data_IF_128267669726
#
_entry.id   IF_128267669726
#
_cell.length_a   1.000
_cell.length_b   1.000
_cell.length_c   1.000
_cell.angle_alpha   90.00
_cell.angle_beta   90.00
_cell.angle_gamma   90.00
#
_symmetry.space_group_name_H-M   'P 1'
#
loop_
_entity.id
_entity.type
_entity.pdbx_description
1 polymer ?
#
# COMPACT_ATOMS: atom_id res chain seq x y z
N UNK A 1 8.02 -1.61 29.04
CA UNK A 1 7.02 -2.12 28.05
C UNK A 1 7.43 -2.30 26.90
N UNK A 2 7.59 -3.33 26.07
CA UNK A 2 7.90 -3.62 25.22
C UNK A 2 6.90 -3.28 24.09
N UNK A 3 7.27 -3.46 22.65
CA UNK A 3 6.74 -3.26 21.52
C UNK A 3 5.29 -4.09 21.03
N UNK A 4 5.31 -4.76 21.45
CA UNK A 4 4.41 -5.78 21.53
C UNK A 4 3.00 -5.44 22.20
N UNK A 5 3.50 -5.31 23.84
CA UNK A 5 2.15 -4.49 24.53
C UNK A 5 1.64 -3.44 24.35
N UNK A 6 2.90 -2.33 23.72
CA UNK A 6 2.42 -1.42 23.67
C UNK A 6 1.12 -1.02 22.09
N UNK A 7 1.83 -2.06 20.98
CA UNK A 7 0.75 -2.39 19.97
C UNK A 7 -0.55 -2.75 20.38
N UNK A 8 -0.42 -4.08 21.43
CA UNK A 8 -1.82 -4.48 21.73
C UNK A 8 -2.81 -3.43 22.84
N UNK A 9 -2.04 -2.59 23.24
CA UNK A 9 -2.66 -2.11 24.38
C UNK A 9 -3.19 -0.35 23.29
N UNK A 10 -2.40 -0.02 22.72
CA UNK A 10 -3.09 0.75 21.77
C UNK A 10 -4.74 0.44 20.93
N UNK A 11 -4.72 -1.14 20.13
CA UNK A 11 -5.34 -1.61 19.51
C UNK A 11 -6.20 -1.70 20.21
N UNK A 12 -6.17 -1.98 21.39
CA UNK A 12 -7.54 -2.29 22.67
C UNK A 12 -8.63 -0.90 22.62
N UNK A 13 -7.46 0.01 22.73
CA UNK A 13 -8.40 1.58 22.93
C UNK A 13 -8.95 1.94 21.79
N UNK A 14 -8.23 1.78 20.83
CA UNK A 14 -8.72 2.25 19.25
C UNK A 14 -10.17 1.40 19.12
N UNK A 15 -10.15 -0.04 19.15
CA UNK A 15 -11.51 -1.33 18.60
C UNK A 15 -12.41 -0.50 19.79
N UNK A 16 -11.99 -0.25 21.03
CA UNK A 16 -12.94 0.54 21.94
C UNK A 16 -13.49 1.53 21.74
N UNK A 17 -12.93 2.76 21.22
CA UNK A 17 -12.83 3.94 20.64
C UNK A 17 -14.26 3.75 19.64
N UNK A 18 -14.15 2.79 18.08
CA UNK A 18 -14.66 2.70 16.98
C UNK A 18 -15.44 1.94 17.66
N UNK A 19 -15.87 1.08 18.48
CA UNK A 19 -16.95 0.47 18.75
C UNK A 19 -18.27 1.37 19.84
N UNK A 20 -17.78 2.66 20.52
CA UNK A 20 -18.60 3.53 20.89
C UNK A 20 -19.05 4.41 20.21
N UNK A 21 -18.13 5.09 18.86
CA UNK A 21 -18.08 5.92 17.90
C UNK A 21 -17.60 5.31 16.87
N UNK A 22 -18.48 4.81 16.04
CA UNK A 22 -17.81 4.23 14.60
C UNK A 22 -17.25 5.51 13.68
N UNK A 23 -18.36 6.40 13.45
CA UNK A 23 -17.85 7.79 12.88
C UNK A 23 -16.23 7.74 12.83
N UNK A 24 -15.85 7.96 14.10
CA UNK A 24 -14.49 7.87 14.23
C UNK A 24 -13.35 7.11 13.64
N UNK A 25 -14.06 5.92 13.20
CA UNK A 25 -13.42 5.64 11.96
C UNK A 25 -13.30 5.35 10.81
N UNK A 26 -13.41 6.87 10.45
CA UNK A 26 -13.99 7.02 8.69
C UNK A 26 -13.29 8.47 8.77
N UNK A 27 -12.30 8.84 7.46
CA UNK A 27 -11.51 9.59 7.56
C UNK A 27 -11.39 9.66 5.95
N UNK A 28 -11.30 10.91 5.23
CA UNK A 28 -10.73 11.04 3.80
C UNK A 28 -9.34 11.59 3.56
N UNK A 29 -7.99 10.74 3.26
CA UNK A 29 -6.97 10.78 3.60
C UNK A 29 -6.71 11.81 1.94
N UNK A 30 -5.98 12.40 1.64
CA UNK A 30 -5.42 13.47 0.38
C UNK A 30 -4.12 13.33 0.43
N UNK A 31 -3.81 12.71 -0.50
CA UNK A 31 -2.27 12.92 -1.06
C UNK A 31 -2.36 13.66 -2.50
N UNK A 32 -1.23 14.76 -2.17
CA UNK A 32 -1.16 15.86 -3.67
C UNK A 32 0.03 15.21 -4.13
N UNK A 33 -0.38 15.30 -5.95
CA UNK A 33 0.66 14.76 -6.62
C UNK A 33 1.47 15.56 -7.33
N UNK A 34 2.68 16.45 -7.82
CA UNK A 34 2.68 17.41 -8.44
C UNK A 34 3.88 16.63 -9.44
N UNK A 35 3.84 17.31 -10.70
CA UNK A 35 5.32 16.97 -11.87
C UNK A 35 6.55 18.42 -11.39
N UNK A 36 7.09 18.04 -11.17
CA UNK A 36 8.42 18.26 -10.95
C UNK A 36 9.22 18.77 -12.14
N UNK A 37 10.15 17.66 -12.61
CA UNK A 37 10.98 17.67 -13.84
C UNK A 37 10.77 16.71 -14.93
N UNK A 38 9.88 16.39 -15.97
CA UNK A 38 9.95 15.99 -16.92
C UNK A 38 9.42 14.42 -16.39
N UNK A 39 9.77 13.82 -16.39
CA UNK A 39 8.83 12.49 -15.43
C UNK A 39 9.13 12.01 -13.81
N UNK A 40 9.75 13.58 -13.16
CA UNK A 40 9.79 13.34 -11.99
C UNK A 40 8.78 13.98 -11.14
N UNK A 41 7.86 12.91 -9.98
CA UNK A 41 6.64 13.87 -9.34
C UNK A 41 7.12 14.18 -8.12
N UNK A 42 6.53 14.78 -7.05
CA UNK A 42 6.76 15.30 -5.75
C UNK A 42 5.32 14.64 -5.19
N UNK A 43 5.35 13.97 -4.07
CA UNK A 43 4.15 13.49 -3.46
C UNK A 43 4.27 13.75 -2.20
N UNK A 44 2.86 14.98 -1.39
CA UNK A 44 2.63 15.28 -0.14
C UNK A 44 1.98 14.87 0.19
N UNK A 45 2.17 14.65 2.14
CA UNK A 45 0.75 14.11 2.16
C UNK A 45 0.78 14.23 3.63
N UNK A 46 0.09 14.39 4.30
CA UNK A 46 0.41 15.17 5.81
C UNK A 46 1.56 16.01 5.96
N UNK A 47 2.77 15.31 6.91
CA UNK A 47 3.75 15.79 7.15
C UNK A 47 4.50 14.59 6.07
N UNK A 48 4.08 14.20 5.33
CA UNK A 48 5.86 13.13 4.15
C UNK A 48 5.27 13.30 3.16
N UNK A 49 6.83 13.53 2.86
CA UNK A 49 7.05 13.90 1.48
C UNK A 49 8.13 12.71 1.06
N UNK A 50 7.90 12.65 -0.48
CA UNK A 50 8.33 11.14 -1.35
C UNK A 50 8.57 12.11 -2.68
N UNK A 51 9.72 11.56 -3.17
CA UNK A 51 9.40 11.40 -4.80
C UNK A 51 9.37 10.01 -5.31
N UNK A 52 9.10 10.23 -6.51
CA UNK A 52 8.73 9.27 -8.18
C UNK A 52 9.36 9.29 -9.16
N UNK A 53 10.04 8.64 -9.95
CA UNK A 53 10.34 8.56 -10.97
C UNK A 53 10.48 7.91 -11.79
N UNK A 54 10.79 8.20 -12.75
CA UNK A 54 10.31 6.68 -13.95
C UNK A 54 12.11 6.26 -14.13
N UNK A 55 12.38 5.42 -15.19
CA UNK A 55 13.79 4.89 -16.07
C UNK A 55 14.04 5.67 -16.97
N UNK A 56 15.65 5.74 -17.21
CA UNK A 56 16.10 6.24 -18.25
C UNK A 56 15.47 6.09 -19.57
N UNK A 57 15.37 4.63 -19.91
CA UNK A 57 14.93 3.77 -21.15
C UNK A 57 13.51 4.81 -21.54
N UNK A 58 12.60 5.28 -20.54
CA UNK A 58 11.26 6.06 -20.96
C UNK A 58 11.33 7.19 -20.60
N UNK A 59 12.57 8.06 -20.82
CA UNK A 59 12.72 9.00 -20.22
C UNK A 59 12.78 9.92 -19.10
N UNK A 60 12.95 9.52 -18.12
CA UNK A 60 12.78 9.42 -16.91
C UNK A 60 14.55 9.85 -16.19
N UNK A 61 14.46 10.14 -15.03
CA UNK A 61 16.31 10.87 -14.52
C UNK A 61 16.67 9.52 -13.43
N UNK A 62 15.57 8.67 -13.44
CA UNK A 62 15.91 7.10 -12.23
C UNK A 62 16.55 7.63 -10.95
N UNK A 63 15.88 9.02 -10.27
CA UNK A 63 16.06 9.19 -9.00
C UNK A 63 15.05 9.09 -7.77
N UNK A 64 14.44 7.77 -7.98
CA UNK A 64 13.77 8.16 -7.43
C UNK A 64 12.76 6.59 -7.46
N UNK A 65 12.47 5.57 -6.82
CA UNK A 65 11.54 4.29 -6.71
C UNK A 65 10.23 4.76 -7.92
N UNK A 66 9.76 3.77 -8.98
CA UNK A 66 8.85 3.85 -9.40
C UNK A 66 7.43 3.56 -9.20
N UNK A 67 6.07 4.13 -9.41
CA UNK A 67 5.14 4.55 -9.02
C UNK A 67 4.82 2.80 -9.08
N UNK A 68 5.16 1.42 -9.43
CA UNK A 68 5.30 0.47 -9.56
C UNK A 68 5.34 -0.46 -8.01
N UNK A 69 6.71 0.39 -7.67
CA UNK A 69 7.52 -0.07 -6.28
C UNK A 69 6.96 0.57 -5.42
N UNK A 70 6.35 1.79 -5.52
CA UNK A 70 5.29 2.50 -4.46
C UNK A 70 4.28 1.15 -4.09
N UNK A 71 3.19 0.64 -5.16
CA UNK A 71 2.05 -0.27 -5.54
C UNK A 71 2.33 -1.55 -4.67
N UNK A 72 3.88 -2.41 -4.77
CA UNK A 72 4.26 -3.32 -4.17
C UNK A 72 4.78 -3.19 -3.09
N UNK A 73 4.87 -2.16 -2.44
CA UNK A 73 5.52 -1.90 -0.98
C UNK A 73 4.23 -1.67 -0.57
N UNK A 74 3.44 -0.72 -0.79
CA UNK A 74 2.13 -0.59 -0.52
C UNK A 74 1.27 -1.85 0.28
N UNK A 75 1.18 -2.92 -0.36
CA UNK A 75 0.89 -4.50 -0.07
C UNK A 75 1.38 -4.78 0.90
N UNK A 76 2.79 -4.99 0.68
CA UNK A 76 3.60 -5.78 1.68
C UNK A 76 3.44 -4.84 2.64
N UNK A 77 4.07 -4.05 2.87
CA UNK A 77 3.67 -3.25 4.08
C UNK A 77 2.87 -3.09 5.17
N UNK A 78 1.19 -2.96 4.23
CA UNK A 78 0.28 -3.06 4.85
C UNK A 78 0.17 -4.76 5.56
N UNK A 79 0.29 -5.76 4.55
CA UNK A 79 0.24 -7.44 5.31
C UNK A 79 1.04 -7.34 6.44
N UNK A 80 2.57 -7.03 6.74
CA UNK A 80 3.45 -7.03 7.27
C UNK A 80 2.93 -6.57 8.75
N UNK A 81 2.57 -4.96 8.07
CA UNK A 81 1.89 -4.48 9.56
C UNK A 81 0.62 -5.16 10.41
N UNK A 82 0.00 -5.41 9.20
CA UNK A 82 -1.55 -6.25 9.75
C UNK A 82 -1.62 -7.43 10.52
N UNK A 83 0.13 -8.21 10.04
CA UNK A 83 0.34 -9.54 10.32
C UNK A 83 0.77 -9.30 12.41
N UNK A 84 1.68 -8.14 12.20
CA UNK A 84 2.58 -8.13 13.41
C UNK A 84 1.20 -7.34 14.50
N UNK A 85 0.02 -6.34 13.61
CA UNK A 85 -0.93 -6.14 15.00
C UNK A 85 -1.53 -7.23 15.75
N UNK A 86 -1.91 -8.22 14.56
CA UNK A 86 -2.49 -9.33 14.98
C UNK A 86 -1.77 -10.32 16.33
N UNK A 87 -0.78 -10.27 15.96
CA UNK A 87 0.41 -11.10 16.67
C UNK A 87 0.50 -10.30 18.15
N UNK A 88 0.40 -9.16 18.05
CA UNK A 88 0.65 -8.13 19.35
C UNK A 88 -0.57 -8.62 20.09
N UNK A 89 -2.02 -8.52 19.41
CA UNK A 89 -3.20 -8.56 19.82
C UNK A 89 -3.47 -9.81 20.54
N UNK A 90 -2.71 -11.05 19.96
CA UNK A 90 -3.27 -12.80 20.30
C UNK A 90 -1.87 -13.20 21.31
N UNK A 91 -0.87 -11.84 21.76
CA UNK A 91 0.33 -12.16 21.95
C UNK A 91 1.09 -13.45 21.47
N UNK A 92 1.06 -13.62 20.30
CA UNK A 92 2.14 -14.41 19.51
C UNK A 92 3.67 -14.00 19.57
N UNK A 93 4.38 -14.44 19.81
CA UNK A 93 5.90 -13.67 19.89
C UNK A 93 6.20 -14.15 18.42
N UNK A 94 6.91 -12.99 17.59
CA UNK A 94 7.09 -13.08 16.25
C UNK A 94 8.57 -12.64 16.36
N UNK A 95 9.97 -13.29 16.04
CA UNK A 95 10.86 -13.24 16.04
C UNK A 95 11.73 -12.19 14.64
N UNK A 96 10.78 -12.86 13.94
CA UNK A 96 11.34 -12.02 12.88
C UNK A 96 9.84 -12.35 11.54
N UNK A 97 9.27 -11.06 10.79
CA UNK A 97 8.52 -11.25 9.42
C UNK A 97 9.14 -10.76 8.49
N UNK A 98 8.73 -11.49 7.24
CA UNK A 98 9.06 -10.96 5.91
C UNK A 98 7.91 -10.81 5.19
N UNK A 99 8.12 -9.83 4.14
CA UNK A 99 6.50 -10.19 3.19
C UNK A 99 6.98 -9.79 2.02
N UNK A 100 7.19 -10.77 0.98
CA UNK A 100 7.64 -10.59 -0.37
C UNK A 100 6.33 -10.37 -1.42
N UNK A 101 6.63 -9.15 -2.37
CA UNK A 101 5.47 -8.96 -3.16
C UNK A 101 5.95 -9.16 -4.83
N UNK A 102 5.44 -10.23 -5.65
CA UNK A 102 5.81 -10.47 -6.73
C UNK A 102 4.75 -9.76 -7.32
N UNK A 103 4.89 -9.31 -8.62
CA UNK A 103 3.73 -8.81 -9.24
C UNK A 103 4.03 -8.57 -10.93
N UNK A 104 3.36 -9.46 -11.79
CA UNK A 104 3.52 -9.62 -13.06
C UNK A 104 2.97 -8.41 -14.06
N UNK A 105 3.69 -7.92 -14.58
CA UNK A 105 3.19 -6.58 -15.90
C UNK A 105 3.56 -6.42 -16.85
N UNK A 106 3.01 -6.14 -18.01
CA UNK A 106 3.08 -5.55 -19.57
C UNK A 106 3.52 -3.80 -19.50
N UNK A 107 4.55 -3.74 -19.78
CA UNK A 107 5.05 -2.16 -20.50
C UNK A 107 4.46 -2.02 -21.29
N UNK A 108 4.11 -2.91 -22.72
CA UNK A 108 3.48 -3.04 -23.96
C UNK A 108 2.16 -2.15 -23.83
N UNK A 109 1.68 -2.73 -22.73
CA UNK A 109 0.19 -2.11 -22.29
C UNK A 109 0.24 -1.02 -21.93
N UNK A 110 1.19 -0.67 -21.11
CA UNK A 110 1.41 0.67 -20.57
C UNK A 110 1.28 1.78 -21.83
N UNK A 111 2.23 1.54 -23.01
CA UNK A 111 2.65 2.30 -23.99
C UNK A 111 1.52 1.92 -25.27
N UNK A 112 0.61 1.37 -25.00
CA UNK A 112 -0.28 1.08 -26.26
C UNK A 112 0.36 -0.06 -27.28
N UNK A 113 1.23 -1.13 -27.13
CA UNK A 113 2.02 -1.85 -27.93
C UNK A 113 1.35 -2.88 -27.76
N UNK A 114 1.10 -3.49 -26.40
CA UNK A 114 0.53 -4.33 -26.13
C UNK A 114 -1.37 -4.84 -26.85
N UNK A 115 -1.16 -6.34 -26.52
CA UNK A 115 -2.64 -6.75 -27.36
C UNK A 115 -3.70 -6.45 -26.29
N UNK A 116 -4.71 -5.93 -27.14
CA UNK A 116 -6.00 -4.97 -25.99
C UNK A 116 -7.06 -5.31 -24.86
N UNK A 117 -6.23 -7.09 -24.82
CA UNK A 117 -6.95 -7.81 -24.04
C UNK A 117 -5.92 -7.85 -23.14
N UNK A 118 -4.43 -7.25 -23.02
CA UNK A 118 -3.65 -6.96 -21.60
C UNK A 118 -3.99 -5.62 -21.04
N UNK A 119 -4.21 -5.98 -19.50
CA UNK A 119 -4.75 -4.71 -18.87
C UNK A 119 -3.03 -3.87 -18.40
N UNK A 120 -3.57 -2.53 -18.51
CA UNK A 120 -2.06 -1.72 -18.39
C UNK A 120 -2.05 -2.33 -16.61
N UNK A 121 -2.18 -3.24 -15.87
CA UNK A 121 -2.16 -3.50 -14.27
C UNK A 121 -1.53 -4.51 -14.38
N UNK A 122 -1.29 -4.74 -13.46
CA UNK A 122 -0.55 -6.22 -12.75
C UNK A 122 -1.41 -7.07 -13.31
N UNK A 123 -0.77 -8.57 -14.03
CA UNK A 123 -1.96 -9.34 -14.79
C UNK A 123 -1.68 -10.31 -13.44
N UNK A 124 -0.64 -10.68 -12.54
CA UNK A 124 -1.01 -11.38 -10.95
C UNK A 124 0.18 -10.90 -9.90
N UNK A 125 -0.17 -10.93 -8.74
CA UNK A 125 0.19 -10.56 -7.58
C UNK A 125 0.38 -11.76 -6.40
N UNK A 126 1.55 -12.21 -6.49
CA UNK A 126 1.88 -13.32 -5.60
C UNK A 126 2.94 -12.45 -4.18
N UNK A 127 2.23 -12.78 -3.35
CA UNK A 127 3.08 -12.72 -1.85
C UNK A 127 3.71 -14.24 -1.26
N UNK A 128 4.75 -13.99 -0.51
CA UNK A 128 5.33 -14.90 0.24
C UNK A 128 6.03 -14.44 1.32
N UNK A 129 5.10 -15.16 2.39
CA UNK A 129 5.23 -14.36 3.91
C UNK A 129 6.30 -15.81 4.56
N UNK A 130 7.62 -14.67 5.08
CA UNK A 130 8.96 -15.54 5.69
C UNK A 130 8.61 -15.03 7.42
N UNK A 131 8.03 -16.06 8.25
CA UNK A 131 8.20 -15.48 9.65
C UNK A 131 8.91 -16.54 10.48
N UNK A 132 9.62 -16.24 11.55
CA UNK A 132 10.15 -16.78 12.59
C UNK A 132 9.59 -16.71 14.22
N UNK A 133 8.68 -17.67 14.28
CA UNK A 133 7.94 -17.88 15.57
C UNK A 133 8.58 -19.09 16.36
N UNK A 134 8.16 -19.07 18.02
CA UNK A 134 7.94 -20.37 18.47
C UNK A 134 6.97 -20.76 18.86
N UNK A 135 5.61 -20.34 18.24
CA UNK A 135 4.44 -20.79 18.41
C UNK A 135 3.78 -21.98 17.25
N UNK A 136 3.02 -22.50 17.44
CA UNK A 136 2.61 -23.91 16.95
C UNK A 136 2.07 -23.41 15.46
N UNK A 137 2.56 -23.63 14.26
CA UNK A 137 2.03 -23.43 13.02
C UNK A 137 0.23 -22.96 13.00
N UNK A 138 -0.45 -24.11 13.45
CA UNK A 138 -1.48 -23.50 13.22
C UNK A 138 -1.96 -22.61 13.68
N UNK A 139 -1.43 -21.84 14.79
CA UNK A 139 -1.48 -20.28 15.66
C UNK A 139 -1.65 -19.32 14.34
N UNK A 140 -0.42 -19.93 14.22
CA UNK A 140 0.94 -18.51 12.78
C UNK A 140 -0.52 -18.91 11.47
N UNK A 141 -0.97 -19.88 11.33
CA UNK A 141 -1.89 -20.02 9.85
C UNK A 141 -2.99 -18.92 9.95
N UNK A 142 -4.11 -19.42 11.48
CA UNK A 142 -4.78 -18.59 11.89
C UNK A 142 -4.72 -17.10 12.11
N UNK A 143 -3.71 -16.61 12.51
CA UNK A 143 -3.05 -14.92 12.61
C UNK A 143 -2.81 -14.42 11.13
N UNK A 144 -2.44 -15.29 10.63
CA UNK A 144 -2.10 -14.70 8.92
C UNK A 144 -3.49 -14.39 8.44
N UNK A 145 -4.20 -15.83 8.01
CA UNK A 145 -5.69 -15.44 7.74
C UNK A 145 -6.49 -14.57 8.01
N UNK A 146 -6.68 -14.28 9.40
CA UNK A 146 -7.40 -13.21 10.09
C UNK A 146 -6.78 -11.62 9.74
N UNK A 147 -5.65 -11.83 9.56
CA UNK A 147 -4.89 -10.51 9.20
C UNK A 147 -5.28 -10.41 7.65
N UNK A 148 -4.81 -11.24 6.87
CA UNK A 148 -5.75 -11.37 5.28
C UNK A 148 -7.12 -10.61 5.27
N UNK A 149 -8.21 -11.27 5.62
CA UNK A 149 -9.25 -10.61 5.81
C UNK A 149 -9.59 -9.05 6.62
N UNK A 150 -8.45 -8.54 7.15
CA UNK A 150 -8.37 -6.76 7.28
C UNK A 150 -7.27 -6.39 6.92
N UNK A 151 -6.66 -6.60 5.52
CA UNK A 151 -5.67 -5.82 5.12
C UNK A 151 -6.07 -5.19 3.82
N UNK A 152 -6.18 -3.58 4.55
CA UNK A 152 -6.62 -2.38 3.50
C UNK A 152 -6.68 -3.36 1.86
N UNK A 153 -4.67 -2.85 1.81
CA UNK A 153 -4.19 -3.10 0.22
C UNK A 153 -4.70 -4.34 -0.14
N UNK A 154 -4.57 -5.60 0.71
CA UNK A 154 -5.11 -6.61 -0.20
C UNK A 154 -6.82 -6.68 -0.51
N UNK A 155 -7.42 -5.97 0.36
CA UNK A 155 -9.07 -5.68 -0.53
C UNK A 155 -8.69 -4.64 -1.30
N UNK A 156 -8.02 -3.66 -1.72
CA UNK A 156 -7.91 -3.10 -2.87
C UNK A 156 -7.03 -3.69 -4.05
N UNK A 157 -6.32 -4.61 -3.96
CA UNK A 157 -5.80 -5.32 -5.23
C UNK A 157 -7.18 -6.54 -5.54
N UNK A 158 -8.03 -6.99 -4.65
CA UNK A 158 -8.42 -7.80 -4.77
C UNK A 158 -10.40 -7.61 -5.39
N UNK A 159 -10.79 -6.45 -5.02
CA UNK A 159 -11.71 -5.64 -5.52
C UNK A 159 -11.44 -4.52 -6.38
N UNK A 160 -12.47 -4.19 -7.73
CA UNK A 160 -12.29 -2.96 -8.32
C UNK A 160 -12.94 -1.47 -7.44
N UNK A 161 -12.36 -0.81 -7.07
CA UNK A 161 -12.67 0.58 -6.80
C UNK A 161 -13.32 1.61 -7.25
N UNK A 162 -14.37 2.14 -7.44
CA UNK A 162 -14.67 3.53 -8.24
C UNK A 162 -14.10 4.07 -7.94
N UNK A 163 -13.49 4.27 -8.96
CA UNK A 163 -12.42 5.96 -9.54
C UNK A 163 -13.25 7.24 -10.20
N UNK A 164 -13.37 8.10 -9.62
CA UNK A 164 -14.28 9.57 -9.81
C UNK A 164 -13.47 10.31 -10.57
N UNK A 165 -12.86 10.62 -11.66
CA UNK A 165 -12.12 11.99 -11.88
C UNK A 165 -13.48 13.33 -12.45
N UNK A 166 -12.35 14.03 -11.68
CA UNK A 166 -12.53 15.60 -12.13
C UNK A 166 -11.49 16.42 -12.59
N UNK A 167 -11.94 17.18 -13.45
CA UNK A 167 -10.79 17.93 -13.77
C UNK A 167 -10.95 19.64 -13.92
N UNK A 168 -9.94 20.55 -13.42
CA UNK A 168 -9.68 21.47 -13.76
C UNK A 168 -8.42 22.10 -14.75
N UNK A 169 -8.81 22.67 -15.55
CA UNK A 169 -8.17 23.60 -16.75
C UNK A 169 -7.73 24.85 -16.74
N UNK A 170 -6.68 25.27 -15.92
CA UNK A 170 -6.40 26.63 -16.03
C UNK A 170 -5.30 27.21 -17.26
N UNK A 171 -5.92 28.19 -17.98
CA UNK A 171 -5.13 29.24 -18.98
C UNK A 171 -4.10 29.76 -18.17
N UNK A 172 -2.93 29.32 -19.35
CA UNK A 172 -1.92 30.43 -18.83
C UNK A 172 -2.06 31.73 -19.75
N UNK A 173 -2.95 31.62 -20.76
CA UNK A 173 -3.05 32.75 -21.59
C UNK A 173 -3.22 34.35 -20.94
N UNK A 174 -2.33 35.18 -21.14
CA UNK A 174 -2.50 36.46 -20.38
C UNK A 174 -3.27 36.90 -21.24
N UNK A 175 -4.30 37.45 -20.91
CA UNK A 175 -5.25 38.86 -22.02
C UNK A 175 -4.34 39.79 -21.97
N UNK A 176 -3.93 40.08 -23.19
CA UNK A 176 -3.18 41.58 -23.77
C UNK A 176 -4.25 41.87 -24.23
#
# INVERSE_FOLDING_TARGET
MNDTEKIKIALERCKKAFTLKPAMGRDTAVSKVRMVNGLTCEINESNWKFSVDMPEGIGGYNTAPTPGVFGRAALGSCLAIGYMMKAAELSIPIKNLEVEVQADFDDGALLGTADKNIPPGYLEVRYTITIESDAPEETIMQMLDDGDKHSPYLDVFSRAQKCVRKINIVSTKINN
#
